data_IF_843889163567
#
_entry.id   IF_843889163567
#
_cell.length_a   1.000
_cell.length_b   1.000
_cell.length_c   1.000
_cell.angle_alpha   90.00
_cell.angle_beta   90.00
_cell.angle_gamma   90.00
#
_symmetry.space_group_name_H-M   'P 1'
#
loop_
_entity.id
_entity.type
_entity.pdbx_description
1 polymer ?
#
# COMPACT_ATOMS: atom_id res chain seq x y z
N UNK A 1 38.88 -20.52 -41.26
CA UNK A 1 39.59 -19.55 -41.43
C UNK A 1 39.48 -18.69 -39.92
N UNK A 2 40.25 -19.06 -39.12
CA UNK A 2 39.83 -17.67 -37.46
C UNK A 2 40.45 -16.37 -38.29
N UNK A 3 39.41 -15.29 -37.97
CA UNK A 3 39.99 -13.97 -38.37
C UNK A 3 40.59 -13.35 -37.44
N UNK A 4 41.84 -12.98 -37.00
CA UNK A 4 42.13 -12.58 -35.80
C UNK A 4 41.96 -11.16 -35.47
N UNK A 5 41.62 -10.53 -35.08
CA UNK A 5 41.10 -8.95 -34.67
C UNK A 5 42.18 -8.76 -34.20
N UNK A 6 42.84 -7.96 -34.31
CA UNK A 6 43.89 -7.44 -33.77
C UNK A 6 43.66 -5.92 -33.04
N UNK A 7 43.66 -5.28 -31.80
CA UNK A 7 43.09 -4.23 -31.27
C UNK A 7 44.27 -3.35 -31.43
N UNK A 8 44.21 -2.36 -32.10
CA UNK A 8 45.42 -1.25 -31.88
C UNK A 8 45.66 -0.73 -30.35
N UNK A 9 46.61 -0.64 -30.05
CA UNK A 9 47.08 -0.42 -28.47
C UNK A 9 48.66 0.36 -28.22
N UNK A 10 47.97 1.65 -27.60
CA UNK A 10 49.25 2.18 -27.63
C UNK A 10 49.63 2.57 -25.87
N UNK A 11 50.62 1.96 -25.50
CA UNK A 11 50.52 2.18 -23.82
C UNK A 11 50.76 3.30 -23.69
N UNK A 12 50.15 4.55 -23.08
CA UNK A 12 50.13 5.19 -21.87
C UNK A 12 49.78 5.10 -20.80
N UNK A 13 50.87 5.57 -19.69
CA UNK A 13 50.29 5.11 -18.61
C UNK A 13 49.48 6.08 -17.98
N UNK A 14 49.47 7.28 -18.16
CA UNK A 14 49.15 8.16 -17.67
C UNK A 14 47.31 8.71 -18.21
N UNK A 15 46.88 8.27 -19.33
CA UNK A 15 45.67 7.47 -19.77
C UNK A 15 45.10 6.24 -19.03
N UNK A 16 45.85 5.46 -18.57
CA UNK A 16 45.43 4.20 -17.94
C UNK A 16 45.09 4.81 -16.61
N UNK A 17 46.14 5.73 -15.79
CA UNK A 17 45.67 6.47 -14.56
C UNK A 17 44.59 6.93 -14.57
N UNK A 18 43.94 7.89 -15.49
CA UNK A 18 42.97 8.70 -15.46
C UNK A 18 42.17 7.73 -15.48
N UNK A 19 41.99 6.91 -16.71
CA UNK A 19 40.67 5.95 -16.77
C UNK A 19 40.59 5.13 -15.26
N UNK A 20 41.74 4.62 -14.50
CA UNK A 20 41.15 4.30 -13.16
C UNK A 20 40.76 5.12 -12.20
N UNK A 21 41.23 6.32 -12.12
CA UNK A 21 40.69 7.48 -10.99
C UNK A 21 38.84 7.89 -11.45
N UNK A 22 38.54 7.93 -13.16
CA UNK A 22 37.35 8.06 -13.48
C UNK A 22 36.24 6.90 -13.07
N UNK A 23 36.83 6.04 -12.88
CA UNK A 23 36.12 4.46 -12.69
C UNK A 23 36.09 4.26 -11.25
N UNK A 24 37.00 4.65 -10.17
CA UNK A 24 36.95 4.51 -8.79
C UNK A 24 35.98 5.84 -8.45
N UNK A 25 36.35 7.25 -9.34
CA UNK A 25 35.34 8.29 -9.08
C UNK A 25 33.71 7.79 -9.41
N UNK A 26 33.27 7.13 -10.62
CA UNK A 26 32.32 6.76 -11.17
C UNK A 26 31.23 5.88 -9.66
N UNK A 27 32.22 4.73 -9.65
CA UNK A 27 31.60 3.57 -8.40
C UNK A 27 31.50 5.00 -6.95
N UNK A 28 31.85 5.56 -6.38
CA UNK A 28 31.82 6.30 -5.17
C UNK A 28 30.75 6.98 -5.55
N UNK A 29 30.35 7.95 -6.55
CA UNK A 29 29.28 8.92 -7.46
C UNK A 29 27.82 7.72 -7.08
N UNK A 30 27.91 6.25 -7.94
CA UNK A 30 27.37 5.53 -7.91
C UNK A 30 25.96 5.15 -6.34
N UNK A 31 27.46 4.95 -5.40
CA UNK A 31 27.31 4.07 -3.74
C UNK A 31 26.56 5.85 -3.19
N UNK A 32 27.45 6.85 -3.34
CA UNK A 32 26.78 8.00 -2.80
C UNK A 32 25.11 8.42 -3.39
N UNK A 33 24.93 8.58 -4.46
CA UNK A 33 23.80 8.82 -5.23
C UNK A 33 22.34 7.13 -4.70
N UNK A 34 22.89 6.47 -4.72
CA UNK A 34 22.48 5.27 -4.35
C UNK A 34 21.76 5.74 -2.88
N UNK A 35 22.83 5.85 -1.84
CA UNK A 35 22.53 6.13 -0.70
C UNK A 35 21.32 7.06 -0.37
N UNK A 36 21.44 8.20 -0.91
CA UNK A 36 21.09 9.77 -0.57
C UNK A 36 19.75 9.38 -1.46
N UNK A 37 19.12 8.27 -2.70
CA UNK A 37 17.91 7.98 -3.39
C UNK A 37 17.37 7.42 -2.05
N UNK A 38 17.98 6.30 -1.75
CA UNK A 38 16.91 5.29 -0.45
C UNK A 38 16.66 6.17 0.44
N UNK A 39 17.56 7.11 1.14
CA UNK A 39 16.96 7.63 2.38
C UNK A 39 15.92 8.38 1.72
N UNK A 40 15.72 8.85 0.37
CA UNK A 40 14.85 9.92 -0.02
C UNK A 40 13.78 9.00 -0.03
N UNK A 41 13.30 8.14 -0.47
CA UNK A 41 12.63 6.79 -0.83
C UNK A 41 11.75 6.50 0.38
N UNK A 42 12.52 6.25 0.75
CA UNK A 42 12.26 5.67 2.89
C UNK A 42 11.35 7.03 3.23
N UNK A 43 11.52 8.32 3.66
CA UNK A 43 10.89 9.56 3.78
C UNK A 43 9.92 9.64 2.87
N UNK A 44 9.65 9.76 1.56
CA UNK A 44 8.68 9.98 1.07
C UNK A 44 7.56 9.13 1.49
N UNK A 45 8.04 7.69 1.18
CA UNK A 45 7.28 5.97 1.63
C UNK A 45 6.67 6.67 2.53
N UNK A 46 6.94 7.00 3.56
CA UNK A 46 6.71 7.18 5.20
C UNK A 46 5.39 8.14 5.14
N UNK A 47 5.93 9.27 4.10
CA UNK A 47 4.75 10.64 4.09
C UNK A 47 3.42 9.96 3.81
N UNK A 48 3.75 9.94 2.48
CA UNK A 48 2.87 9.38 1.30
C UNK A 48 1.79 8.40 2.12
N UNK A 49 2.38 6.87 3.05
CA UNK A 49 1.89 5.83 3.53
C UNK A 49 0.94 5.79 5.11
N UNK A 50 1.30 7.67 5.66
CA UNK A 50 0.92 8.13 6.88
C UNK A 50 -0.60 8.91 6.02
N UNK A 51 -0.38 9.72 5.18
CA UNK A 51 -1.08 10.37 4.44
C UNK A 51 -1.85 9.33 3.73
N UNK A 52 -2.27 8.60 3.43
CA UNK A 52 -3.11 7.29 2.54
C UNK A 52 -3.74 6.88 3.56
N UNK A 53 -3.14 6.41 5.43
CA UNK A 53 -3.95 6.21 6.54
C UNK A 53 -4.50 7.06 6.69
N UNK A 54 -4.48 8.69 6.56
CA UNK A 54 -5.36 9.30 7.06
C UNK A 54 -6.22 9.86 6.49
N UNK A 55 -6.45 9.39 5.29
CA UNK A 55 -7.87 9.46 4.41
C UNK A 55 -8.63 7.98 4.42
N UNK A 56 -8.12 6.49 4.60
CA UNK A 56 -8.60 5.67 5.51
C UNK A 56 -9.39 5.96 6.70
N UNK A 57 -8.73 6.70 7.61
CA UNK A 57 -9.55 7.14 9.20
C UNK A 57 -10.95 8.08 8.84
N UNK A 58 -10.43 9.15 7.94
CA UNK A 58 -11.39 10.04 7.29
C UNK A 58 -12.58 9.03 6.59
N UNK A 59 -12.70 8.11 5.95
CA UNK A 59 -13.48 7.90 5.20
C UNK A 59 -13.81 6.75 6.26
N UNK A 60 -13.40 5.89 7.22
CA UNK A 60 -14.53 4.87 8.30
C UNK A 60 -15.03 6.12 8.88
N UNK A 61 -14.68 7.18 9.38
CA UNK A 61 -15.34 7.91 10.33
C UNK A 61 -16.39 8.39 9.46
N UNK A 62 -16.24 9.25 8.45
CA UNK A 62 -17.71 9.47 7.70
C UNK A 62 -18.43 8.68 7.38
N UNK A 63 -18.33 7.26 6.79
CA UNK A 63 -18.87 6.33 6.89
C UNK A 63 -19.69 5.76 8.37
N UNK A 64 -19.29 5.78 9.27
CA UNK A 64 -19.64 5.36 10.87
C UNK A 64 -20.55 6.75 11.26
N UNK A 65 -20.37 7.59 10.78
CA UNK A 65 -21.49 8.73 11.14
C UNK A 65 -22.68 8.66 9.66
N UNK A 66 -22.36 8.67 9.05
CA UNK A 66 -23.52 8.09 8.40
C UNK A 66 -24.70 6.75 8.38
N UNK A 67 -23.62 5.81 9.02
CA UNK A 67 -24.73 4.71 9.37
C UNK A 67 -25.08 4.60 10.80
N UNK A 68 -24.67 5.25 11.73
CA UNK A 68 -24.79 5.05 13.32
C UNK A 68 -24.95 6.82 13.93
N UNK A 69 -25.34 7.21 12.80
CA UNK A 69 -25.75 9.09 12.99
C UNK A 69 -25.24 9.53 14.49
N UNK A 70 -25.10 10.99 14.70
CA UNK A 70 -24.56 11.12 15.69
C UNK A 70 -25.23 11.37 16.89
N UNK A 71 -24.68 11.78 18.47
CA UNK A 71 -23.16 12.17 18.45
C UNK A 71 -22.28 11.02 18.27
N UNK A 72 -21.04 10.88 17.89
CA UNK A 72 -20.79 9.82 17.63
C UNK A 72 -20.04 8.84 18.47
N UNK A 73 -20.64 7.98 18.75
CA UNK A 73 -20.16 6.58 20.04
C UNK A 73 -20.26 5.39 19.20
N UNK A 74 -19.00 5.37 18.59
CA UNK A 74 -18.15 4.28 17.81
C UNK A 74 -16.74 4.15 18.08
N UNK A 75 -16.19 2.57 18.10
CA UNK A 75 -14.35 2.69 18.11
C UNK A 75 -14.47 2.13 17.04
N UNK A 76 -13.15 2.59 16.16
CA UNK A 76 -12.54 2.27 14.89
C UNK A 76 -11.43 1.76 15.15
N UNK A 77 -11.20 0.10 14.68
CA UNK A 77 -10.08 -0.47 15.08
C UNK A 77 -8.97 -1.31 13.83
N UNK A 78 -8.20 -0.86 13.92
CA UNK A 78 -7.34 -1.88 12.59
C UNK A 78 -6.93 -3.46 13.19
N UNK A 79 -7.18 -3.93 12.24
CA UNK A 79 -7.15 -5.77 12.44
C UNK A 79 -6.36 -6.38 11.62
N UNK A 80 -4.90 -6.63 11.92
CA UNK A 80 -4.30 -7.68 10.67
C UNK A 80 -4.69 -9.34 11.01
N UNK A 81 -5.98 -9.77 10.57
CA UNK A 81 -5.87 -11.39 10.75
C UNK A 81 -4.99 -12.14 9.53
N UNK A 82 -4.59 -13.69 10.41
CA UNK A 82 -3.76 -14.93 9.11
C UNK A 82 -4.77 -14.83 7.83
N UNK A 83 -4.30 -14.89 7.02
CA UNK A 83 -4.91 -14.64 5.94
C UNK A 83 -5.65 -16.18 5.89
N UNK A 84 -5.49 -17.13 6.10
CA UNK A 84 -6.52 -18.34 6.79
C UNK A 84 -7.44 -18.17 7.84
N UNK A 85 -7.36 -16.92 8.82
CA UNK A 85 -7.98 -16.78 9.78
C UNK A 85 -9.39 -15.86 9.61
N UNK A 86 -8.90 -14.55 8.33
CA UNK A 86 -9.93 -13.57 8.04
C UNK A 86 -11.52 -13.92 8.26
N UNK A 87 -11.74 -15.27 7.35
CA UNK A 87 -13.17 -15.76 6.92
C UNK A 87 -13.98 -15.87 8.42
N UNK A 88 -12.67 -16.21 9.32
CA UNK A 88 -13.84 -16.71 10.62
C UNK A 88 -13.93 -15.31 11.53
N UNK A 89 -12.78 -14.46 11.26
CA UNK A 89 -12.73 -13.18 12.18
C UNK A 89 -14.42 -12.30 11.65
N UNK A 90 -14.49 -12.34 10.27
CA UNK A 90 -15.74 -11.67 9.42
C UNK A 90 -17.25 -11.95 10.05
N UNK A 91 -17.08 -13.65 9.96
CA UNK A 91 -18.15 -14.27 10.55
C UNK A 91 -18.49 -14.22 12.63
N UNK A 92 -17.25 -13.65 12.79
CA UNK A 92 -17.31 -13.96 14.79
C UNK A 92 -18.49 -12.24 14.54
N UNK A 93 -17.85 -10.94 13.79
CA UNK A 93 -17.83 -9.64 13.75
C UNK A 93 -19.88 -9.54 13.05
N UNK A 94 -20.11 -10.39 12.14
CA UNK A 94 -21.28 -10.48 12.02
C UNK A 94 -22.16 -10.79 12.59
N UNK A 95 -21.83 -11.96 13.40
CA UNK A 95 -22.70 -12.66 13.96
C UNK A 95 -23.05 -11.17 15.57
N UNK A 96 -21.91 -10.93 16.39
CA UNK A 96 -21.93 -9.97 16.90
C UNK A 96 -23.24 -8.54 16.42
N UNK A 97 -23.32 -8.51 15.68
CA UNK A 97 -23.74 -7.07 14.65
C UNK A 97 -25.20 -7.37 14.65
N UNK A 98 -25.98 -8.69 14.95
CA UNK A 98 -27.53 -9.15 15.04
C UNK A 98 -28.34 -8.32 16.09
N UNK A 99 -27.65 -7.58 17.03
CA UNK A 99 -28.25 -6.51 17.32
C UNK A 99 -29.36 -5.68 16.23
N UNK A 100 -30.41 -5.10 16.65
CA UNK A 100 -31.48 -4.63 15.60
C UNK A 100 -30.98 -3.51 14.60
N UNK A 101 -30.27 -3.11 14.71
CA UNK A 101 -29.82 -1.71 13.90
C UNK A 101 -29.04 -2.22 12.63
N UNK A 102 -28.01 -3.30 13.02
CA UNK A 102 -27.48 -3.66 11.50
C UNK A 102 -28.02 -4.46 10.05
N UNK A 103 -28.98 -4.74 10.55
CA UNK A 103 -30.22 -5.73 9.53
C UNK A 103 -30.44 -4.68 8.31
N UNK A 104 -30.56 -2.90 8.47
CA UNK A 104 -31.14 -2.34 7.56
C UNK A 104 -29.20 -2.53 6.39
N UNK A 105 -28.31 -2.81 6.99
CA UNK A 105 -26.88 -3.13 5.98
C UNK A 105 -26.46 -4.28 5.51
N UNK A 106 -27.48 -4.81 6.08
CA UNK A 106 -27.34 -6.92 5.58
C UNK A 106 -27.86 -6.61 4.12
N UNK A 107 -27.21 -6.72 2.85
CA UNK A 107 -27.97 -6.58 1.82
C UNK A 107 -28.99 -8.49 1.94
N UNK A 108 -29.91 -8.48 1.59
CA UNK A 108 -30.98 -9.56 1.42
C UNK A 108 -30.09 -9.56 0.15
N UNK A 109 -30.23 -11.11 -0.42
CA UNK A 109 -29.33 -11.32 -2.05
C UNK A 109 -30.87 -10.99 -2.76
N UNK A 110 -31.71 -10.64 -2.44
CA UNK A 110 -32.82 -10.89 -3.47
C UNK A 110 -34.14 -9.70 -3.63
N UNK A 111 -33.60 -9.20 -4.22
CA UNK A 111 -34.57 -7.84 -4.66
C UNK A 111 -33.83 -6.48 -5.38
N UNK A 112 -33.80 -6.09 -6.60
CA UNK A 112 -33.12 -4.94 -7.17
C UNK A 112 -33.90 -3.48 -7.24
N UNK A 113 -33.16 -2.64 -6.67
CA UNK A 113 -33.85 -0.96 -6.69
C UNK A 113 -32.74 -0.32 -6.60
N UNK A 114 -32.45 0.13 -7.91
CA UNK A 114 -31.80 1.84 -8.46
C UNK A 114 -31.01 2.53 -6.73
N UNK A 115 -29.56 2.33 -7.86
CA UNK A 115 -28.68 3.27 -7.40
C UNK A 115 -27.62 3.14 -6.58
N UNK A 116 -26.69 2.30 -6.42
CA UNK A 116 -25.17 2.77 -5.49
C UNK A 116 -24.74 2.54 -6.97
N UNK A 117 -23.59 4.01 -7.13
CA UNK A 117 -22.54 3.87 -7.72
C UNK A 117 -21.57 3.18 -7.18
N UNK A 118 -21.07 2.20 -7.36
CA UNK A 118 -19.59 1.73 -6.74
C UNK A 118 -19.65 0.67 -5.19
N UNK A 119 -20.38 -0.39 -5.18
CA UNK A 119 -20.28 -1.31 -4.29
C UNK A 119 -20.26 -2.78 -4.36
N UNK A 120 -19.51 -3.09 -5.21
CA UNK A 120 -19.26 -4.97 -5.33
C UNK A 120 -18.27 -5.30 -3.92
N UNK A 121 -18.50 -4.78 -3.29
CA UNK A 121 -17.58 -5.52 -1.76
C UNK A 121 -18.18 -5.29 -0.98
N UNK A 122 -18.09 -6.63 -0.30
CA UNK A 122 -18.49 -6.92 1.02
C UNK A 122 -19.55 -6.54 2.09
N UNK A 123 -21.02 -6.92 1.52
CA UNK A 123 -21.62 -5.87 2.13
C UNK A 123 -21.55 -6.45 3.73
N UNK A 124 -21.01 -5.83 4.91
CA UNK A 124 -20.89 -6.20 6.34
C UNK A 124 -21.67 -5.66 6.85
N UNK A 125 -22.29 -5.54 7.95
CA UNK A 125 -23.08 -5.05 9.03
C UNK A 125 -22.50 -3.80 9.78
N UNK A 126 -21.35 -3.72 9.77
CA UNK A 126 -20.42 -2.84 10.11
C UNK A 126 -19.75 -2.17 9.26
N UNK A 127 -19.16 -0.99 9.71
CA UNK A 127 -18.35 -0.17 8.91
C UNK A 127 -17.19 -0.89 8.81
N UNK A 128 -16.44 -1.13 7.36
CA UNK A 128 -15.40 -2.16 7.20
C UNK A 128 -14.58 -1.35 5.72
N UNK A 129 -13.30 -1.30 5.96
CA UNK A 129 -12.70 -0.94 4.75
C UNK A 129 -11.69 -1.73 4.50
N UNK A 130 -11.19 -2.76 3.92
CA UNK A 130 -10.17 -3.71 3.72
C UNK A 130 -8.88 -2.68 3.52
N UNK A 131 -7.49 -2.92 3.97
CA UNK A 131 -6.81 -2.27 3.53
C UNK A 131 -5.45 -3.19 3.12
N UNK A 132 -4.84 -3.14 1.63
CA UNK A 132 -4.07 -3.93 1.36
C UNK A 132 -2.86 -3.34 1.04
N UNK A 133 -2.60 -4.30 1.69
CA UNK A 133 -0.84 -4.04 1.92
C UNK A 133 0.33 -4.95 1.13
N UNK A 134 0.54 -4.23 0.29
CA UNK A 134 1.81 -5.22 -0.93
C UNK A 134 3.42 -5.50 -0.12
#
# INVERSE_FOLDING_TARGET
>A
MEYLMIRDFEYNPETQETRKQELEKLTQDQETFRTSMLQWCYTSYGEVFSSWMHFCAVRVFTESILRYGLPPSFLSVVLSPSMKSEKKVRSIFEGLCDNSKCTYWKSEEDGGGMGSFAADTDAHPYVSFTINLI
#
